data_IF_200362496245
#
_entry.id   IF_200362496245
#
_cell.length_a   1.000
_cell.length_b   1.000
_cell.length_c   1.000
_cell.angle_alpha   90.00
_cell.angle_beta   90.00
_cell.angle_gamma   90.00
#
_symmetry.space_group_name_H-M   'P 1'
#
loop_
_entity.id
_entity.type
_entity.pdbx_description
1 polymer ?
#
# COMPACT_ATOMS: atom_id res chain seq x y z
N UNK A 1 20.13 29.53 30.97
CA UNK A 1 20.09 28.21 30.26
C UNK A 1 18.55 28.35 29.29
N UNK A 2 18.69 28.50 28.37
CA UNK A 2 17.37 28.43 27.56
C UNK A 2 16.49 27.87 27.23
N UNK A 3 15.24 27.94 28.30
CA UNK A 3 14.22 26.69 28.25
C UNK A 3 13.77 26.61 26.77
N UNK A 4 14.21 25.02 26.49
CA UNK A 4 13.62 24.65 25.18
C UNK A 4 12.33 24.82 25.30
N UNK A 5 11.78 26.07 24.03
CA UNK A 5 10.41 25.77 24.07
C UNK A 5 9.81 24.86 23.04
N UNK A 6 8.80 23.99 24.09
CA UNK A 6 7.88 22.73 23.37
C UNK A 6 7.16 23.06 22.38
N UNK A 7 7.69 23.07 21.31
CA UNK A 7 6.97 22.87 20.05
C UNK A 7 5.75 22.50 20.21
N UNK A 8 4.52 22.73 19.36
CA UNK A 8 3.37 22.02 19.20
C UNK A 8 3.24 21.39 18.26
N UNK A 9 2.65 20.37 18.01
CA UNK A 9 2.64 19.06 17.26
C UNK A 9 2.41 20.00 15.52
N UNK A 10 1.99 20.89 15.56
CA UNK A 10 2.10 21.57 14.37
C UNK A 10 3.99 21.84 14.04
N UNK A 11 4.18 22.73 14.99
CA UNK A 11 5.52 23.15 14.48
C UNK A 11 6.55 22.01 14.36
N UNK A 12 6.57 21.28 14.57
CA UNK A 12 7.03 19.83 14.94
C UNK A 12 7.06 19.31 13.02
N UNK A 13 6.04 19.91 13.31
CA UNK A 13 5.62 18.55 11.71
C UNK A 13 6.31 19.23 10.40
N UNK A 14 6.10 20.97 10.65
CA UNK A 14 6.66 21.84 9.76
C UNK A 14 8.08 21.82 9.85
N UNK A 15 8.38 21.62 10.95
CA UNK A 15 9.96 21.53 11.18
C UNK A 15 10.95 20.21 10.87
N UNK A 16 9.91 19.37 10.72
CA UNK A 16 10.39 18.17 9.83
C UNK A 16 10.42 18.18 8.38
N UNK A 17 9.22 18.78 7.62
CA UNK A 17 9.45 18.85 6.20
C UNK A 17 10.40 19.52 5.78
N UNK A 18 10.75 21.15 7.06
CA UNK A 18 11.78 21.73 6.77
C UNK A 18 13.43 21.21 6.78
N UNK A 19 13.39 20.00 7.36
CA UNK A 19 14.84 19.21 7.97
C UNK A 19 14.93 18.45 6.50
N UNK A 20 13.85 17.63 5.78
CA UNK A 20 13.71 16.74 4.50
C UNK A 20 13.82 18.17 3.06
N UNK A 21 13.49 19.12 3.36
CA UNK A 21 13.68 20.05 2.44
C UNK A 21 14.94 20.53 2.36
N UNK A 22 15.60 20.52 3.21
CA UNK A 22 17.10 20.86 3.74
C UNK A 22 17.95 19.85 2.96
N UNK A 23 17.82 18.82 3.84
CA UNK A 23 18.61 17.45 3.17
C UNK A 23 18.36 16.97 1.86
N UNK A 24 17.27 17.45 1.38
CA UNK A 24 17.18 16.56 -0.15
C UNK A 24 17.12 18.23 -0.88
N UNK A 25 17.53 19.66 -0.60
CA UNK A 25 17.89 20.45 -1.42
C UNK A 25 16.54 20.87 -2.74
N UNK A 26 15.47 20.61 -1.80
CA UNK A 26 13.94 20.88 -2.15
C UNK A 26 13.53 21.92 -2.82
N UNK A 27 13.09 22.13 -3.75
CA UNK A 27 12.92 23.92 -3.77
C UNK A 27 11.69 24.15 -3.04
N UNK A 28 10.53 23.23 -2.89
CA UNK A 28 9.92 23.79 -1.80
C UNK A 28 9.47 22.92 -0.34
N UNK A 29 8.69 23.24 0.49
CA UNK A 29 8.34 22.29 1.67
C UNK A 29 7.75 21.10 0.96
N UNK A 30 7.83 19.84 1.20
CA UNK A 30 7.34 18.36 1.14
C UNK A 30 5.66 18.46 1.38
N UNK A 31 5.05 19.11 1.51
CA UNK A 31 3.34 19.34 1.83
C UNK A 31 3.01 17.70 1.87
N UNK A 32 3.13 17.68 0.53
CA UNK A 32 2.65 16.11 0.28
C UNK A 32 3.57 15.19 -0.08
N UNK A 33 3.73 13.95 0.31
CA UNK A 33 4.70 12.82 0.37
C UNK A 33 4.19 11.21 -0.09
N UNK A 34 4.45 10.73 -0.99
CA UNK A 34 3.68 9.51 -1.61
C UNK A 34 4.96 8.63 -1.42
N UNK A 35 4.69 7.17 -0.95
CA UNK A 35 5.88 6.45 -1.01
C UNK A 35 4.98 5.12 -1.48
N UNK A 36 6.01 4.39 -2.39
CA UNK A 36 5.16 2.99 -3.47
C UNK A 36 6.20 2.25 -2.48
N UNK A 37 5.15 0.73 -2.40
CA UNK A 37 5.98 -0.37 -2.21
C UNK A 37 5.20 -1.61 -3.20
N UNK A 38 5.85 -2.13 -3.79
CA UNK A 38 5.69 -3.50 -3.99
C UNK A 38 5.88 -4.98 -3.15
N UNK A 39 4.61 -5.33 -3.48
CA UNK A 39 4.42 -6.97 -2.38
C UNK A 39 4.44 -7.69 -3.42
N UNK A 40 5.57 -9.03 -3.93
CA UNK A 40 5.23 -9.78 -4.85
C UNK A 40 5.61 -10.91 -3.63
N UNK A 41 4.58 -11.78 -3.11
CA UNK A 41 4.30 -13.01 -2.12
C UNK A 41 4.24 -13.94 -3.00
N UNK A 42 5.45 -15.13 -2.97
CA UNK A 42 5.37 -16.25 -4.25
C UNK A 42 4.07 -17.26 -4.72
N UNK A 43 3.65 -17.00 -5.80
CA UNK A 43 2.17 -17.28 -6.25
C UNK A 43 1.22 -16.97 -6.02
N UNK A 44 1.32 -16.03 -5.81
CA UNK A 44 0.08 -14.89 -5.50
C UNK A 44 0.47 -13.71 -6.50
N UNK A 45 -1.05 -12.84 -7.21
CA UNK A 45 -1.01 -11.41 -7.92
C UNK A 45 0.19 -10.92 -7.79
N UNK A 46 0.73 -10.40 -8.26
CA UNK A 46 1.86 -8.90 -8.01
C UNK A 46 0.45 -7.95 -7.72
N UNK A 47 0.94 -7.18 -6.39
CA UNK A 47 -0.06 -6.15 -6.18
C UNK A 47 0.98 -4.82 -5.38
N UNK A 48 0.83 -3.96 -5.49
CA UNK A 48 1.82 -2.69 -5.11
C UNK A 48 0.70 -1.68 -4.41
N UNK A 49 1.20 -0.52 -2.85
CA UNK A 49 0.99 0.05 -2.66
C UNK A 49 1.24 1.49 -2.50
N UNK A 50 0.47 2.41 -2.55
CA UNK A 50 0.94 3.73 -2.33
C UNK A 50 -0.12 4.37 -1.19
N UNK A 51 0.98 4.71 -0.32
CA UNK A 51 0.60 5.88 0.99
C UNK A 51 0.59 7.04 0.97
N UNK A 52 0.19 8.21 1.52
CA UNK A 52 0.27 9.42 1.59
C UNK A 52 0.18 9.55 2.59
N UNK A 53 1.48 10.68 3.09
CA UNK A 53 1.67 11.53 4.15
C UNK A 53 0.99 13.04 3.25
N UNK A 54 0.52 13.88 4.36
CA UNK A 54 0.40 15.02 4.47
C UNK A 54 0.81 15.92 5.40
N UNK A 55 1.61 17.38 5.69
CA UNK A 55 1.86 17.61 6.29
C UNK A 55 2.98 16.60 7.61
N UNK A 56 3.73 16.11 7.25
CA UNK A 56 4.20 14.85 7.61
C UNK A 56 3.34 13.89 8.89
N UNK A 57 2.15 14.04 8.10
CA UNK A 57 0.93 13.04 8.91
C UNK A 57 0.56 11.98 7.90
N UNK A 58 0.10 10.59 8.11
CA UNK A 58 -0.79 9.78 7.35
C UNK A 58 -2.07 9.96 6.98
N UNK A 59 -2.39 10.65 5.29
CA UNK A 59 -3.74 10.70 5.07
C UNK A 59 -4.22 9.51 4.70
N UNK A 60 -4.62 8.78 5.32
CA UNK A 60 -5.45 7.29 5.07
C UNK A 60 -6.56 6.90 4.02
N UNK A 61 -7.23 8.30 3.60
CA UNK A 61 -8.27 8.15 2.79
C UNK A 61 -7.65 7.99 1.66
N UNK A 62 -6.08 9.23 1.56
CA UNK A 62 -5.87 9.04 0.22
C UNK A 62 -4.98 7.79 -0.49
N UNK A 63 -4.83 6.44 0.63
CA UNK A 63 -4.05 5.57 -0.39
C UNK A 63 -4.34 4.90 -0.93
N UNK A 64 -3.98 4.13 -1.62
CA UNK A 64 -3.87 3.00 -2.93
C UNK A 64 -3.24 2.17 -3.06
N UNK A 65 -4.60 1.06 -3.40
CA UNK A 65 -3.76 0.06 -3.61
C UNK A 65 -3.90 -0.64 -4.86
N UNK A 66 -3.31 -1.53 -5.54
CA UNK A 66 -3.19 -1.71 -7.16
C UNK A 66 -3.02 -3.14 -7.22
N UNK A 67 -3.93 -3.64 -8.29
CA UNK A 67 -3.67 -4.49 -8.87
C UNK A 67 -2.59 -4.69 -9.89
N UNK A 68 -1.75 -5.36 -10.12
CA UNK A 68 -0.63 -4.93 -11.10
C UNK A 68 -1.25 -5.96 -12.29
N UNK A 69 -1.60 -5.95 -13.45
CA UNK A 69 -2.33 -6.24 -14.82
C UNK A 69 -1.72 -6.75 -15.70
N UNK A 70 -0.35 -5.89 -16.39
CA UNK A 70 0.45 -6.24 -17.39
C UNK A 70 1.72 -6.52 -17.18
N UNK A 71 2.43 -7.31 -16.33
CA UNK A 71 3.40 -7.49 -15.64
C UNK A 71 3.34 -9.21 -15.91
N UNK A 72 4.23 -10.13 -16.53
CA UNK A 72 3.86 -11.62 -16.19
C UNK A 72 5.09 -11.92 -15.55
N UNK A 73 5.32 -12.61 -14.52
CA UNK A 73 5.96 -12.85 -13.65
C UNK A 73 6.80 -12.27 -12.12
N UNK A 74 7.69 -12.42 -11.68
CA UNK A 74 8.34 -11.72 -10.48
C UNK A 74 9.26 -10.56 -11.14
N UNK A 75 8.67 -9.26 -11.71
CA UNK A 75 9.29 -7.93 -11.94
C UNK A 75 9.03 -7.03 -11.16
N UNK A 76 9.35 -6.65 -9.98
CA UNK A 76 9.28 -5.44 -9.36
C UNK A 76 9.23 -4.21 -10.21
N UNK A 77 10.45 -4.08 -10.97
CA UNK A 77 10.36 -2.74 -11.31
C UNK A 77 9.68 -2.42 -12.44
N UNK A 78 9.31 -3.58 -13.79
CA UNK A 78 8.46 -3.10 -14.31
C UNK A 78 6.45 -2.98 -13.55
N UNK A 79 6.56 -3.91 -12.35
CA UNK A 79 5.43 -3.77 -11.46
C UNK A 79 5.28 -2.14 -10.81
N UNK A 80 6.39 -1.49 -10.78
CA UNK A 80 6.64 -0.27 -10.06
C UNK A 80 6.42 0.59 -11.25
N UNK A 81 6.86 0.68 -12.12
CA UNK A 81 6.32 0.99 -13.04
C UNK A 81 4.97 1.52 -13.92
N UNK A 82 4.67 0.42 -14.13
CA UNK A 82 2.58 0.20 -14.28
C UNK A 82 2.14 0.84 -13.70
N UNK A 83 2.55 0.94 -11.85
CA UNK A 83 1.67 1.78 -11.26
C UNK A 83 2.19 3.33 -11.05
N UNK A 84 2.96 3.61 -10.69
CA UNK A 84 3.00 4.65 -10.85
C UNK A 84 2.86 5.75 -12.17
N UNK A 85 3.09 5.05 -13.11
CA UNK A 85 2.23 5.51 -14.70
C UNK A 85 0.62 5.60 -14.78
N UNK A 86 -0.17 4.52 -13.87
CA UNK A 86 -1.57 4.58 -13.54
C UNK A 86 -1.81 5.94 -12.83
N UNK A 87 -1.09 6.29 -11.52
CA UNK A 87 -1.53 7.02 -10.77
C UNK A 87 -1.06 8.21 -10.79
N UNK A 88 -0.11 8.18 -11.96
CA UNK A 88 0.18 9.74 -12.35
C UNK A 88 -0.39 10.11 -13.63
N UNK A 89 -0.97 9.54 -14.57
CA UNK A 89 -1.54 9.47 -15.75
C UNK A 89 -3.22 10.60 -15.21
N UNK A 90 -3.55 9.06 -14.84
CA UNK A 90 -5.17 9.36 -13.73
C UNK A 90 -5.41 10.98 -12.83
N UNK A 91 -3.80 11.30 -12.16
CA UNK A 91 -3.77 12.44 -11.64
C UNK A 91 -3.84 13.64 -12.69
N UNK A 92 -2.93 13.41 -14.02
CA UNK A 92 -3.22 14.08 -14.73
C UNK A 92 -4.48 14.46 -15.28
N UNK A 93 -4.98 13.38 -15.69
CA UNK A 93 -6.58 13.47 -16.33
C UNK A 93 -7.50 14.16 -15.72
N UNK A 94 -7.59 13.52 -14.19
CA UNK A 94 -8.44 14.52 -13.14
C UNK A 94 -7.60 15.92 -12.45
N UNK A 95 -6.57 16.79 -12.68
CA UNK A 95 -6.24 17.48 -12.56
C UNK A 95 -6.16 17.49 -10.90
N UNK A 96 -5.84 16.40 -10.28
CA UNK A 96 -5.44 16.30 -9.17
C UNK A 96 -4.20 16.87 -8.80
N UNK A 97 -3.94 17.47 -7.67
CA UNK A 97 -2.46 17.83 -7.26
C UNK A 97 -1.66 17.07 -6.84
N UNK A 98 -0.46 17.08 -7.40
CA UNK A 98 0.67 16.18 -7.55
C UNK A 98 1.48 16.10 -6.16
N UNK A 99 2.26 14.98 -5.72
CA UNK A 99 3.52 15.35 -4.52
C UNK A 99 4.76 16.05 -4.77
N UNK A 100 5.12 16.70 -3.67
CA UNK A 100 6.05 17.06 -3.37
C UNK A 100 7.18 16.10 -3.25
N UNK A 101 7.31 15.44 -3.06
CA UNK A 101 8.27 14.05 -3.08
C UNK A 101 7.42 12.82 -3.33
N UNK A 102 8.52 12.11 -4.09
CA UNK A 102 7.97 10.55 -3.80
C UNK A 102 9.14 9.90 -3.64
N UNK A 103 8.70 8.79 -2.72
CA UNK A 103 9.41 7.77 -1.90
C UNK A 103 9.51 6.47 -2.51
N UNK A 104 10.52 5.53 -3.01
CA UNK A 104 10.10 4.17 -3.60
C UNK A 104 10.58 3.33 -2.02
N UNK A 105 10.33 2.29 -1.57
CA UNK A 105 10.56 1.23 -0.63
C UNK A 105 11.50 -0.01 -1.28
N UNK A 106 12.56 0.91 -1.90
CA UNK A 106 13.49 0.11 -2.48
C UNK A 106 14.82 1.19 -3.32
N UNK A 107 15.88 0.69 -3.18
CA UNK A 107 17.08 1.15 -3.61
C UNK A 107 16.87 2.08 -5.04
N UNK A 108 18.35 1.65 -5.46
CA UNK A 108 18.48 2.55 -7.10
C UNK A 108 17.98 2.08 -8.12
N UNK A 109 17.70 0.55 -8.54
CA UNK A 109 16.76 0.32 -9.82
C UNK A 109 15.56 0.88 -9.46
N UNK A 110 14.72 1.18 -7.87
CA UNK A 110 13.17 1.13 -8.16
C UNK A 110 13.25 3.07 -8.26
N UNK A 111 14.03 3.43 -7.50
CA UNK A 111 14.35 4.65 -8.12
C UNK A 111 14.36 5.28 -9.64
N UNK A 112 14.97 4.31 -10.39
CA UNK A 112 15.34 4.55 -11.84
C UNK A 112 14.13 4.21 -12.96
N UNK A 113 13.57 3.01 -12.28
CA UNK A 113 12.07 2.61 -13.01
C UNK A 113 11.49 3.91 -12.26
N UNK A 114 10.86 4.34 -11.76
CA UNK A 114 10.13 5.84 -11.16
C UNK A 114 10.53 7.05 -12.13
N UNK A 115 11.40 7.29 -12.18
CA UNK A 115 12.23 8.60 -13.06
C UNK A 115 12.13 7.81 -14.54
N UNK A 116 11.87 7.10 -15.21
CA UNK A 116 11.55 6.58 -16.25
C UNK A 116 10.52 6.97 -16.77
N UNK A 117 9.04 6.85 -15.60
CA UNK A 117 7.96 7.08 -16.01
C UNK A 117 7.36 8.54 -15.59
N UNK A 118 8.28 9.32 -14.98
CA UNK A 118 8.19 10.41 -14.77
C UNK A 118 8.84 11.30 -15.95
N UNK A 119 9.59 10.82 -16.47
CA UNK A 119 10.02 11.54 -17.74
C UNK A 119 9.28 11.42 -19.24
N UNK A 120 8.56 10.66 -19.15
CA UNK A 120 7.42 9.94 -20.28
C UNK A 120 6.24 10.84 -20.28
N UNK A 121 5.85 11.03 -18.88
CA UNK A 121 4.74 12.24 -18.42
C UNK A 121 5.16 13.32 -18.39
N UNK A 122 6.32 13.70 -18.79
CA UNK A 122 7.01 14.81 -18.70
C UNK A 122 6.30 15.88 -17.06
N UNK A 123 6.91 14.84 -15.95
CA UNK A 123 6.85 15.49 -14.05
C UNK A 123 7.89 15.78 -13.92
N UNK A 124 7.79 16.47 -12.95
CA UNK A 124 9.53 16.63 -12.57
C UNK A 124 8.76 16.68 -11.08
N UNK A 125 8.76 15.39 -9.98
CA UNK A 125 8.77 14.79 -9.07
C UNK A 125 10.05 14.81 -8.52
N UNK A 126 10.45 15.54 -7.26
CA UNK A 126 11.51 15.13 -6.62
C UNK A 126 11.31 13.45 -5.84
N UNK A 127 12.67 12.57 -6.18
CA UNK A 127 12.74 11.15 -6.33
C UNK A 127 13.39 10.32 -5.15
N UNK A 128 13.08 10.01 -4.19
CA UNK A 128 13.86 9.45 -2.93
C UNK A 128 13.45 8.23 -2.86
N UNK A 129 14.62 7.08 -2.50
CA UNK A 129 14.75 5.89 -2.05
C UNK A 129 15.05 5.03 -0.58
N UNK A 130 14.22 4.75 0.25
CA UNK A 130 14.79 4.06 1.21
C UNK A 130 15.39 3.03 1.07
N UNK A 131 16.34 2.63 1.35
CA UNK A 131 16.92 1.48 1.10
C UNK A 131 17.40 0.82 2.73
N UNK A 132 17.14 -0.86 2.56
CA UNK A 132 17.16 -1.71 3.56
C UNK A 132 18.30 -2.18 4.18
N UNK A 133 18.26 -2.49 5.27
CA UNK A 133 19.96 -3.19 5.86
C UNK A 133 19.78 -4.54 5.41
N UNK A 134 20.60 -5.66 5.56
CA UNK A 134 20.54 -6.82 6.02
C UNK A 134 19.57 -7.52 6.59
N UNK A 135 19.24 -6.71 7.83
CA UNK A 135 17.85 -7.21 8.85
C UNK A 135 17.03 -6.33 8.53
N UNK A 136 16.69 -6.09 6.86
CA UNK A 136 15.21 -5.57 6.86
C UNK A 136 14.89 -4.19 7.07
N UNK A 137 15.53 -3.45 7.86
CA UNK A 137 15.66 -2.56 8.54
C UNK A 137 16.27 -0.93 7.57
N UNK A 138 15.11 0.39 7.91
CA UNK A 138 15.58 1.67 7.20
C UNK A 138 17.05 1.46 7.61
N UNK A 139 17.71 1.46 6.81
CA UNK A 139 19.59 2.07 7.02
C UNK A 139 19.47 3.45 6.19
N UNK A 140 19.51 3.61 5.26
CA UNK A 140 19.89 4.83 3.78
C UNK A 140 19.01 5.31 3.19
N UNK A 141 18.57 6.64 3.03
CA UNK A 141 17.93 7.50 2.18
C UNK A 141 19.02 7.79 1.25
N UNK A 142 18.52 7.75 0.13
CA UNK A 142 19.04 7.53 -1.60
C UNK A 142 18.07 8.75 -2.45
N UNK A 143 19.01 9.63 -2.47
CA UNK A 143 18.57 10.65 -3.64
C UNK A 143 19.22 10.96 -4.36
N UNK A 144 18.68 11.83 -6.02
CA UNK A 144 19.34 12.31 -6.84
C UNK A 144 19.49 11.44 -8.02
N UNK A 145 20.09 11.93 -9.08
CA UNK A 145 20.59 10.78 -9.97
C UNK A 145 21.74 11.50 -11.03
N UNK A 146 22.93 10.55 -10.93
CA UNK A 146 22.85 9.34 -10.22
C UNK A 146 22.70 9.57 -8.60
N UNK A 147 21.80 8.28 -8.30
CA UNK A 147 20.88 8.23 -6.75
C UNK A 147 22.99 8.09 -6.11
N UNK A 148 22.79 8.97 -4.98
CA UNK A 148 23.44 9.02 -4.02
C UNK A 148 23.37 8.53 -2.51
N UNK A 149 24.03 8.11 -1.71
CA UNK A 149 23.52 8.09 -0.30
C UNK A 149 23.30 9.41 0.75
N UNK A 150 22.58 9.64 1.40
CA UNK A 150 22.12 10.71 2.05
C UNK A 150 22.53 9.83 3.52
N UNK A 151 23.44 10.38 4.57
CA UNK A 151 23.55 10.00 5.87
C UNK A 151 22.26 10.53 6.80
N UNK A 152 21.44 9.30 7.38
CA UNK A 152 20.36 9.33 8.22
C UNK A 152 21.43 8.99 9.79
N UNK A 153 21.06 10.57 10.30
CA UNK A 153 21.29 9.66 11.39
C UNK A 153 20.08 8.78 12.70
N UNK A 154 20.54 7.24 12.76
CA UNK A 154 19.41 7.28 14.09
C UNK A 154 18.96 7.86 14.78
N UNK A 155 17.26 7.14 15.63
CA UNK A 155 16.80 8.24 16.43
C UNK A 155 16.49 9.42 16.52
N UNK A 156 16.98 9.78 14.93
CA UNK A 156 16.30 11.81 15.00
C UNK A 156 14.95 11.53 14.88
N UNK A 157 13.91 12.65 14.59
CA UNK A 157 12.65 13.16 14.28
C UNK A 157 12.40 12.67 12.96
N UNK A 158 13.53 13.11 11.71
CA UNK A 158 13.53 12.65 10.61
C UNK A 158 13.71 11.33 10.64
N UNK A 159 14.78 10.00 10.73
CA UNK A 159 14.98 9.33 10.94
C UNK A 159 13.88 8.36 10.91
N UNK A 160 12.82 8.95 12.24
CA UNK A 160 11.63 7.79 12.67
C UNK A 160 10.60 8.31 11.27
N UNK A 161 10.40 9.59 11.17
CA UNK A 161 9.11 9.81 10.04
C UNK A 161 9.76 9.41 8.58
N UNK A 162 10.69 9.23 8.37
CA UNK A 162 10.90 7.93 6.89
C UNK A 162 10.45 6.83 7.12
N UNK A 163 11.23 6.13 8.29
CA UNK A 163 10.90 4.67 8.78
C UNK A 163 9.43 4.25 9.07
N UNK A 164 9.09 5.69 9.74
CA UNK A 164 7.12 5.49 9.69
C UNK A 164 6.67 5.27 8.49
N UNK A 165 7.09 6.26 7.50
CA UNK A 165 6.46 6.17 6.09
C UNK A 165 6.84 4.73 5.16
N UNK A 166 8.09 3.90 5.66
CA UNK A 166 8.05 2.94 5.07
C UNK A 166 7.54 1.43 5.51
N UNK A 167 7.47 1.70 6.95
CA UNK A 167 6.99 0.53 7.72
C UNK A 167 5.17 0.55 7.23
N UNK A 168 4.68 1.90 7.00
CA UNK A 168 3.18 1.92 6.92
C UNK A 168 2.88 1.66 5.56
N UNK A 169 3.60 2.09 4.42
CA UNK A 169 3.67 1.72 2.90
C UNK A 169 3.43 -0.31 2.98
N UNK A 170 3.99 -0.63 3.64
CA UNK A 170 4.96 -2.49 3.88
C UNK A 170 3.87 -2.94 4.25
N UNK A 171 3.52 -2.32 5.71
CA UNK A 171 1.89 -2.83 6.26
C UNK A 171 0.92 -2.86 5.15
N UNK A 172 0.95 -1.54 4.13
CA UNK A 172 -0.50 -1.51 3.77
C UNK A 172 -1.01 -2.46 2.65
N UNK A 173 0.55 -2.76 2.63
CA UNK A 173 0.55 -3.88 0.87
C UNK A 173 0.85 -4.85 1.37
N UNK A 174 0.88 -5.44 2.76
CA UNK A 174 0.95 -7.05 3.52
C UNK A 174 -0.84 -7.12 3.50
N UNK A 175 -1.28 -5.84 3.83
CA UNK A 175 -2.82 -5.84 4.35
C UNK A 175 -3.60 -6.41 2.81
N UNK A 176 -3.43 -5.81 1.84
CA UNK A 176 -4.11 -6.21 0.78
C UNK A 176 -3.46 -7.57 0.71
N UNK A 177 -2.69 -8.07 0.26
CA UNK A 177 -2.21 -9.68 0.31
C UNK A 177 -3.04 -10.46 0.67
N UNK A 178 -3.37 -9.84 2.34
CA UNK A 178 -3.71 -10.84 3.02
C UNK A 178 -5.08 -11.14 2.83
N UNK A 179 -6.09 -9.89 2.67
CA UNK A 179 -7.02 -9.61 1.68
C UNK A 179 -7.69 -10.18 0.78
N UNK A 180 -6.66 -10.34 -0.23
CA UNK A 180 -7.25 -10.73 -1.52
C UNK A 180 -6.56 -13.06 -1.08
N UNK A 181 -5.50 -13.11 -0.39
CA UNK A 181 -5.96 -14.21 -0.29
C UNK A 181 -6.97 -14.97 0.50
N UNK A 182 -7.28 -14.33 1.36
CA UNK A 182 -8.69 -14.51 2.10
C UNK A 182 -9.77 -14.49 1.72
N UNK A 183 -9.99 -13.66 0.47
CA UNK A 183 -11.12 -13.91 -0.82
C UNK A 183 -10.86 -15.06 -1.64
N UNK A 184 -9.72 -15.32 -1.73
CA UNK A 184 -9.46 -16.44 -3.09
C UNK A 184 -9.65 -17.50 -2.22
N UNK A 185 -9.49 -17.85 -0.61
CA UNK A 185 -9.49 -19.19 0.08
C UNK A 185 -10.92 -19.35 0.41
N UNK A 186 -11.39 -18.42 0.20
CA UNK A 186 -13.40 -18.44 0.60
C UNK A 186 -14.04 -18.65 -0.83
N UNK A 187 -13.70 -18.16 -2.02
CA UNK A 187 -13.90 -18.40 -2.89
C UNK A 187 -13.74 -19.94 -3.14
N UNK A 188 -12.53 -20.35 -3.43
CA UNK A 188 -12.40 -21.70 -2.89
C UNK A 188 -12.71 -22.93 -2.36
N UNK A 189 -13.03 -22.46 -0.86
CA UNK A 189 -14.13 -23.37 0.04
C UNK A 189 -15.86 -23.69 -0.33
N UNK A 190 -16.33 -21.79 -1.01
CA UNK A 190 -17.54 -22.18 -1.44
C UNK A 190 -17.59 -22.43 -2.90
N UNK A 191 -16.54 -22.91 -3.47
CA UNK A 191 -16.57 -24.03 -4.88
C UNK A 191 -17.20 -24.66 -4.51
N UNK A 192 -16.70 -25.87 -3.70
CA UNK A 192 -17.10 -26.90 -3.14
C UNK A 192 -18.36 -26.86 -3.09
N UNK A 193 -19.16 -25.93 -2.78
CA UNK A 193 -20.98 -26.23 -2.26
C UNK A 193 -21.51 -26.36 -3.55
N UNK A 194 -22.19 -27.50 -3.92
CA UNK A 194 -22.69 -27.63 -5.03
C UNK A 194 -23.97 -27.01 -4.63
N UNK A 195 -24.64 -26.20 -5.84
CA UNK A 195 -25.89 -25.83 -6.23
C UNK A 195 -25.98 -24.00 -5.66
N UNK A 196 -24.69 -23.64 -5.64
CA UNK A 196 -24.20 -22.41 -5.05
C UNK A 196 -23.43 -21.83 -6.25
N UNK A 197 -24.04 -20.80 -6.82
CA UNK A 197 -23.54 -19.81 -8.09
C UNK A 197 -22.90 -18.88 -7.54
N UNK A 198 -21.93 -18.10 -8.92
CA UNK A 198 -20.90 -17.14 -8.82
C UNK A 198 -21.69 -15.87 -8.02
N UNK A 199 -22.89 -15.83 -8.46
CA UNK A 199 -24.00 -13.83 -7.68
C UNK A 199 -23.80 -14.49 -6.23
N UNK A 200 -23.93 -15.91 -6.02
CA UNK A 200 -24.51 -16.31 -4.64
C UNK A 200 -23.34 -16.11 -3.61
N UNK A 201 -22.07 -16.32 -4.07
CA UNK A 201 -20.95 -16.60 -3.43
C UNK A 201 -20.48 -15.24 -3.56
N UNK A 202 -20.88 -14.42 -4.36
CA UNK A 202 -20.40 -13.06 -4.20
C UNK A 202 -21.18 -11.81 -3.25
N UNK A 203 -22.23 -12.35 -2.94
CA UNK A 203 -23.64 -11.88 -2.14
C UNK A 203 -22.98 -12.33 -0.71
N UNK A 204 -22.45 -13.55 -0.28
CA UNK A 204 -21.93 -14.25 0.85
C UNK A 204 -20.27 -13.72 1.35
N UNK A 205 -19.82 -13.40 -0.06
CA UNK A 205 -18.24 -12.73 0.45
C UNK A 205 -18.39 -10.82 0.85
N UNK A 206 -19.91 -10.73 0.30
CA UNK A 206 -19.90 -8.88 0.55
C UNK A 206 -20.32 -8.92 1.92
N UNK A 207 -21.14 -10.07 2.63
CA UNK A 207 -21.75 -9.77 3.50
C UNK A 207 -21.11 -10.02 5.10
N UNK A 208 -20.44 -11.37 4.92
CA UNK A 208 -19.84 -12.22 5.82
C UNK A 208 -17.97 -12.10 6.04
N UNK A 209 -17.85 -11.34 4.68
CA UNK A 209 -16.55 -11.14 4.91
C UNK A 209 -15.32 -12.21 5.47
N UNK A 210 -15.59 -13.71 5.45
CA UNK A 210 -14.63 -15.13 5.74
C UNK A 210 -15.33 -15.76 6.42
N UNK A 211 -14.89 -17.00 5.75
CA UNK A 211 -15.45 -18.48 5.68
C UNK A 211 -16.08 -19.01 7.35
N UNK A 212 -15.03 -18.22 8.36
CA UNK A 212 -15.46 -18.31 9.49
C UNK A 212 -16.62 -18.29 10.05
N UNK A 213 -16.99 -16.85 9.63
CA UNK A 213 -18.16 -15.98 9.38
C UNK A 213 -19.56 -16.77 9.22
N UNK A 214 -19.39 -17.15 7.95
CA UNK A 214 -20.55 -17.84 7.57
C UNK A 214 -21.02 -18.73 7.97
N UNK A 215 -19.85 -19.95 8.29
CA UNK A 215 -20.04 -21.03 9.06
C UNK A 215 -20.43 -20.73 10.39
N UNK A 216 -20.01 -19.69 11.36
CA UNK A 216 -20.92 -19.27 12.39
C UNK A 216 -22.36 -18.47 12.12
N UNK A 217 -22.73 -18.57 10.80
CA UNK A 217 -23.75 -17.34 10.59
C UNK A 217 -25.04 -18.15 11.26
N UNK A 218 -26.11 -17.70 11.70
CA UNK A 218 -27.30 -18.51 11.70
C UNK A 218 -28.06 -18.66 10.37
N UNK A 219 -29.11 -19.27 10.41
CA UNK A 219 -29.74 -20.33 9.42
C UNK A 219 -30.45 -18.79 8.53
N UNK A 220 -30.74 -18.11 9.34
CA UNK A 220 -31.59 -17.04 9.47
C UNK A 220 -30.92 -16.10 8.50
N UNK A 221 -29.55 -15.73 8.82
CA UNK A 221 -28.66 -14.70 8.15
C UNK A 221 -28.23 -15.20 6.90
N UNK A 222 -27.78 -16.48 6.51
CA UNK A 222 -27.96 -17.06 5.37
C UNK A 222 -29.10 -16.79 4.59
N UNK A 223 -29.80 -17.23 4.83
CA UNK A 223 -31.35 -17.34 3.98
C UNK A 223 -31.84 -15.79 4.08
N UNK A 224 -30.97 -14.82 4.48
CA UNK A 224 -31.55 -13.03 4.20
C UNK A 224 -30.24 -12.91 2.68
N UNK A 225 -29.55 -13.82 2.93
CA UNK A 225 -28.15 -13.01 1.52
C UNK A 225 -28.79 -13.90 0.38
N UNK A 226 -28.64 -15.40 1.20
CA UNK A 226 -29.10 -16.33 -0.44
C UNK A 226 -29.96 -17.20 -0.74
N UNK A 227 -31.71 -16.73 0.51
CA UNK A 227 -32.64 -17.56 0.34
C UNK A 227 -32.41 -18.54 0.78
N UNK A 228 -33.68 -18.97 1.64
CA UNK A 228 -33.79 -20.74 2.56
C UNK A 228 -33.39 -21.85 2.11
N UNK A 229 -33.44 -21.94 0.58
CA UNK A 229 -33.21 -23.17 -0.02
C UNK A 229 -31.20 -23.42 -0.07
N UNK A 230 -31.07 -22.18 -0.42
CA UNK A 230 -29.13 -22.29 -0.24
C UNK A 230 -28.66 -21.99 1.08
N UNK A 231 -29.12 -21.43 1.97
CA UNK A 231 -28.99 -21.00 3.35
C UNK A 231 -29.02 -22.62 3.71
N UNK A 232 -29.69 -23.72 3.87
CA UNK A 232 -29.83 -24.91 4.11
C UNK A 232 -28.52 -25.85 3.62
N UNK A 233 -28.23 -25.63 2.23
CA UNK A 233 -27.50 -26.47 1.65
C UNK A 233 -25.86 -26.22 2.07
N UNK A 234 -25.69 -24.52 2.53
CA UNK A 234 -24.58 -24.07 2.82
C UNK A 234 -24.05 -24.54 4.42
N UNK A 235 -25.26 -24.82 5.34
CA UNK A 235 -25.30 -24.74 6.56
C UNK A 235 -25.07 -26.41 6.64
N UNK A 236 -25.71 -27.30 5.82
CA UNK A 236 -25.41 -29.14 6.07
C UNK A 236 -23.85 -28.93 5.56
N UNK A 237 -23.42 -28.37 4.17
CA UNK A 237 -21.90 -28.77 3.67
C UNK A 237 -20.85 -28.03 4.85
N UNK A 238 -21.12 -26.70 5.93
CA UNK A 238 -20.27 -26.97 6.60
C UNK A 238 -20.39 -27.80 7.86
N UNK A 239 -21.55 -28.22 8.14
CA UNK A 239 -21.62 -29.59 9.41
C UNK A 239 -21.02 -30.69 9.12
N UNK A 240 -20.89 -31.34 7.76
CA UNK A 240 -20.45 -32.45 7.38
C UNK A 240 -18.85 -32.01 7.54
N UNK A 241 -18.07 -30.97 6.74
CA UNK A 241 -16.45 -30.94 6.99
C UNK A 241 -16.58 -30.68 8.22
N UNK A 242 -16.96 -30.23 9.34
CA UNK A 242 -16.50 -30.68 10.50
C UNK A 242 -16.42 -31.58 11.60
N UNK A 243 -17.09 -32.57 11.04
CA UNK A 243 -17.31 -34.08 11.64
C UNK A 243 -16.32 -34.85 11.06
#
# INVERSE_FOLDING_TARGET
MKQAEKLNPEQRNVRLMKEIQDELHLDRLPMQIECFDNSNIQGSDPVAACVVFKKAKPSKQDYRKYNIKTVVGADDYASMKEVVKRRYQRAIEENAPLPDLLITDGGKGQMSAVKEVLDELNLNIPIAGLAKDGKHRTSELLYGFPPQTIGLKQNTPLFRLLTQIQDEVHRFAITFHRDKRSKRQIASELDEIKGIGEKTKAALLKEFKSVKRIKEASLEALAKVTGEAKAKVIKEYFRQATS
#
